data_IF_790965516156
#
_entry.id   IF_790965516156
#
_cell.length_a   1.000
_cell.length_b   1.000
_cell.length_c   1.000
_cell.angle_alpha   90.00
_cell.angle_beta   90.00
_cell.angle_gamma   90.00
#
_symmetry.space_group_name_H-M   'P 1'
#
loop_
_entity.id
_entity.type
_entity.pdbx_description
1 polymer ?
#
# COMPACT_ATOMS: atom_id res chain seq x y z
N UNK A 1 -21.79 -6.46 -11.62
CA UNK A 1 -22.49 -7.81 -12.19
C UNK A 1 -23.58 -8.31 -11.66
N UNK A 2 -24.88 -8.39 -12.46
CA UNK A 2 -25.66 -8.91 -11.53
C UNK A 2 -26.21 -10.27 -11.80
N UNK A 3 -27.08 -11.07 -10.44
CA UNK A 3 -27.10 -12.54 -11.24
C UNK A 3 -27.68 -12.64 -12.48
N UNK A 4 -28.44 -11.90 -13.39
CA UNK A 4 -28.51 -11.78 -14.50
C UNK A 4 -27.55 -11.79 -15.43
N UNK A 5 -26.72 -10.87 -15.76
CA UNK A 5 -25.79 -10.76 -16.21
C UNK A 5 -24.85 -12.47 -16.26
N UNK A 6 -24.83 -12.61 -15.18
CA UNK A 6 -23.96 -14.18 -15.38
C UNK A 6 -24.94 -15.60 -15.96
N UNK A 7 -26.17 -15.53 -15.80
CA UNK A 7 -27.38 -16.61 -16.60
C UNK A 7 -27.43 -16.20 -18.04
N UNK A 8 -26.45 -14.68 -18.42
CA UNK A 8 -26.57 -14.97 -20.15
C UNK A 8 -25.59 -15.45 -20.70
N UNK A 9 -24.11 -15.32 -19.81
CA UNK A 9 -23.34 -16.39 -20.17
C UNK A 9 -23.00 -17.65 -20.10
N UNK A 10 -23.83 -18.65 -19.02
CA UNK A 10 -23.80 -20.12 -18.81
C UNK A 10 -24.89 -19.67 -18.40
N UNK A 11 -25.56 -20.86 -19.34
CA UNK A 11 -27.16 -21.13 -19.06
C UNK A 11 -27.74 -21.77 -17.52
N UNK A 12 -26.97 -22.92 -17.34
CA UNK A 12 -27.20 -23.33 -15.92
C UNK A 12 -26.38 -23.00 -14.79
N UNK A 13 -25.95 -22.49 -14.08
CA UNK A 13 -25.19 -21.62 -13.08
C UNK A 13 -25.82 -22.81 -11.68
N UNK A 14 -25.07 -23.42 -10.90
CA UNK A 14 -25.84 -23.87 -9.66
C UNK A 14 -25.44 -22.79 -8.53
N UNK A 15 -26.52 -23.30 -7.56
CA UNK A 15 -26.49 -21.95 -7.21
C UNK A 15 -25.43 -21.79 -5.73
N UNK A 16 -24.57 -23.01 -5.39
CA UNK A 16 -23.18 -22.77 -5.05
C UNK A 16 -22.60 -22.08 -5.71
N UNK A 17 -22.07 -21.97 -6.74
CA UNK A 17 -21.24 -21.50 -7.71
C UNK A 17 -21.30 -19.78 -7.95
N UNK A 18 -23.19 -19.49 -7.83
CA UNK A 18 -23.29 -18.13 -7.60
C UNK A 18 -23.37 -17.56 -6.61
N UNK A 19 -23.80 -17.84 -5.11
CA UNK A 19 -23.43 -17.48 -4.03
C UNK A 19 -21.69 -17.54 -3.95
N UNK A 20 -20.69 -18.29 -4.40
CA UNK A 20 -18.87 -18.16 -4.53
C UNK A 20 -18.84 -16.66 -5.03
N UNK A 21 -19.53 -16.81 -6.42
CA UNK A 21 -19.25 -15.69 -7.05
C UNK A 21 -19.39 -14.68 -6.41
N UNK A 22 -20.80 -14.20 -5.78
CA UNK A 22 -21.06 -13.35 -5.28
C UNK A 22 -20.25 -12.82 -3.71
N UNK A 23 -20.25 -13.89 -2.91
CA UNK A 23 -18.75 -13.35 -2.14
C UNK A 23 -17.62 -12.86 -3.06
N UNK A 24 -16.80 -13.55 -3.78
CA UNK A 24 -15.75 -13.04 -4.00
C UNK A 24 -15.89 -11.26 -4.69
N UNK A 25 -16.72 -11.40 -5.89
CA UNK A 25 -17.37 -9.85 -5.58
C UNK A 25 -17.31 -8.77 -4.71
N UNK A 26 -17.97 -9.55 -3.48
CA UNK A 26 -18.57 -8.74 -2.44
C UNK A 26 -16.54 -8.36 -2.08
N UNK A 27 -15.77 -9.42 -1.85
CA UNK A 27 -14.55 -9.35 -1.13
C UNK A 27 -13.23 -8.78 -1.74
N UNK A 28 -13.66 -8.42 -3.16
CA UNK A 28 -12.87 -7.22 -4.31
C UNK A 28 -13.35 -6.44 -3.68
N UNK A 29 -14.44 -6.19 -3.82
CA UNK A 29 -15.29 -4.30 -2.88
C UNK A 29 -14.78 -3.96 -2.10
N UNK A 30 -14.56 -5.13 -0.70
CA UNK A 30 -13.70 -5.17 0.36
C UNK A 30 -12.26 -4.25 0.16
N UNK A 31 -11.76 -5.12 -1.14
CA UNK A 31 -10.13 -4.46 -0.62
C UNK A 31 -10.46 -3.43 -1.25
N UNK A 32 -10.76 -3.28 -2.28
CA UNK A 32 -11.26 -1.62 -2.85
C UNK A 32 -11.40 -0.74 -1.81
N UNK A 33 -12.46 -1.09 -0.87
CA UNK A 33 -12.46 0.11 0.64
C UNK A 33 -11.19 0.08 1.12
N UNK A 34 -10.32 -1.20 1.51
CA UNK A 34 -9.11 -1.34 2.10
C UNK A 34 -8.44 -0.38 1.85
N UNK A 35 -8.15 -0.02 0.12
CA UNK A 35 -7.25 0.63 -0.64
C UNK A 35 -7.43 2.47 -0.58
N UNK A 36 -8.94 2.58 -0.70
CA UNK A 36 -9.18 3.93 -0.58
C UNK A 36 -9.02 4.85 0.96
N UNK A 37 -8.89 3.23 1.90
CA UNK A 37 -8.39 3.76 3.62
C UNK A 37 -7.02 4.75 3.02
N UNK A 38 -6.20 3.05 2.50
CA UNK A 38 -4.58 2.94 2.09
C UNK A 38 -4.31 3.83 1.12
N UNK A 39 -4.19 4.87 0.88
CA UNK A 39 -3.81 5.48 -0.48
C UNK A 39 -2.55 6.22 -0.30
N UNK A 40 -2.11 6.43 1.52
CA UNK A 40 -1.17 7.33 1.03
C UNK A 40 0.75 6.55 0.46
N UNK A 41 1.30 7.11 -0.11
CA UNK A 41 3.13 5.96 -0.44
C UNK A 41 4.50 6.37 0.59
N UNK A 42 4.71 5.66 0.93
CA UNK A 42 5.53 5.57 1.58
C UNK A 42 6.97 7.16 2.20
N UNK A 43 6.98 7.98 0.64
CA UNK A 43 7.44 9.16 0.96
C UNK A 43 6.57 10.36 1.24
N UNK A 44 5.01 10.06 1.10
CA UNK A 44 4.06 11.23 1.65
C UNK A 44 4.25 11.40 3.23
N UNK A 45 3.97 12.21 4.15
CA UNK A 45 4.10 12.85 5.85
C UNK A 45 2.53 12.47 5.60
N UNK A 46 1.83 12.00 6.53
CA UNK A 46 0.46 11.78 6.62
C UNK A 46 0.23 11.87 7.95
N UNK A 47 -0.58 12.31 8.31
CA UNK A 47 -1.69 12.90 9.52
C UNK A 47 -2.34 11.86 10.17
N UNK A 48 -2.75 11.24 11.65
CA UNK A 48 -3.06 10.49 12.02
C UNK A 48 -4.47 10.64 12.04
N UNK A 49 -5.00 12.24 12.18
CA UNK A 49 -6.10 12.29 12.27
C UNK A 49 -6.75 12.51 10.80
N UNK A 50 -6.57 12.66 10.26
CA UNK A 50 -7.13 12.77 8.52
C UNK A 50 -7.64 10.97 8.33
N UNK A 51 -6.98 10.08 8.98
CA UNK A 51 -7.34 8.39 8.92
C UNK A 51 -6.84 7.86 7.65
N UNK A 52 -5.24 8.46 7.23
CA UNK A 52 -4.89 8.17 5.96
C UNK A 52 -3.72 7.03 6.57
N UNK A 53 -3.71 6.15 5.58
CA UNK A 53 -2.66 5.18 5.74
C UNK A 53 -1.59 4.44 4.87
N UNK A 54 -0.70 3.89 5.21
CA UNK A 54 -0.05 3.61 4.17
C UNK A 54 -0.46 2.25 3.19
N UNK A 55 0.00 2.59 1.85
CA UNK A 55 -0.93 1.45 1.12
C UNK A 55 -0.02 0.62 0.94
N UNK A 56 -0.24 -1.04 1.21
CA UNK A 56 -0.15 -2.25 0.92
C UNK A 56 0.86 -2.57 0.15
N UNK A 57 1.34 -1.93 -1.08
CA UNK A 57 1.73 -1.74 -2.59
C UNK A 57 2.42 -0.50 -3.14
N UNK A 58 3.39 -0.87 -3.54
CA UNK A 58 4.49 0.58 -4.07
C UNK A 58 3.73 0.96 -5.09
N UNK A 59 3.65 2.55 -5.38
CA UNK A 59 2.03 2.88 -6.50
C UNK A 59 3.08 2.86 -7.84
N UNK A 60 4.52 2.99 -7.52
CA UNK A 60 5.33 2.88 -9.01
C UNK A 60 5.11 1.82 -9.79
N UNK A 61 5.06 0.44 -9.41
CA UNK A 61 5.02 -0.64 -9.51
C UNK A 61 3.79 -1.07 -9.53
N UNK A 62 2.79 -0.79 -9.03
CA UNK A 62 1.31 -1.31 -8.91
C UNK A 62 0.86 -1.92 -10.08
N UNK A 63 1.37 -1.75 -11.37
CA UNK A 63 0.97 -2.19 -12.56
C UNK A 63 1.43 -3.18 -13.02
N UNK A 64 2.55 -4.20 -12.45
CA UNK A 64 2.70 -5.39 -12.48
C UNK A 64 2.30 -6.38 -11.47
N UNK A 65 1.78 -5.80 -10.66
CA UNK A 65 0.35 -6.96 -9.48
C UNK A 65 -0.94 -6.73 -10.28
N UNK A 66 -1.01 -5.66 -10.97
CA UNK A 66 -2.53 -5.18 -11.45
C UNK A 66 -2.67 -5.92 -12.96
N UNK A 67 -1.38 -6.36 -13.92
CA UNK A 67 -1.06 -7.23 -14.82
C UNK A 67 -1.48 -8.53 -14.63
N UNK A 68 -1.13 -9.31 -13.30
CA UNK A 68 -1.38 -10.45 -12.78
C UNK A 68 -2.49 -10.79 -12.50
N UNK A 69 -3.25 -9.73 -11.27
CA UNK A 69 -4.17 -9.60 -10.95
C UNK A 69 -5.15 -10.18 -12.01
N UNK A 70 -5.20 -9.19 -13.36
CA UNK A 70 -5.86 -9.33 -14.84
C UNK A 70 -5.82 -10.48 -15.65
N UNK A 71 -4.77 -11.04 -15.21
CA UNK A 71 -4.54 -12.45 -16.03
C UNK A 71 -4.98 -13.45 -15.56
N UNK A 72 -5.01 -13.45 -13.94
CA UNK A 72 -5.71 -14.85 -12.90
C UNK A 72 -6.66 -14.40 -13.09
N UNK A 73 -7.28 -13.36 -13.69
CA UNK A 73 -9.17 -13.05 -13.46
C UNK A 73 -10.08 -13.82 -15.23
N UNK A 74 -8.85 -13.45 -15.96
CA UNK A 74 -9.03 -13.77 -17.05
C UNK A 74 -9.15 -15.06 -17.43
N UNK A 75 -7.77 -16.08 -16.88
CA UNK A 75 -7.84 -17.28 -16.81
C UNK A 75 -9.00 -17.73 -16.28
N UNK A 76 -9.35 -17.53 -14.86
CA UNK A 76 -10.38 -17.76 -13.98
C UNK A 76 -11.60 -17.92 -14.90
N UNK A 77 -12.19 -16.66 -15.65
CA UNK A 77 -13.06 -16.78 -16.58
C UNK A 77 -13.34 -17.32 -17.40
N UNK A 78 -12.04 -17.53 -18.39
CA UNK A 78 -12.03 -18.48 -19.27
C UNK A 78 -12.44 -19.92 -19.12
N UNK A 79 -11.64 -20.63 -18.31
CA UNK A 79 -11.60 -21.83 -17.25
C UNK A 79 -13.50 -22.13 -16.88
N UNK A 80 -14.14 -20.94 -16.16
CA UNK A 80 -15.57 -20.98 -15.51
C UNK A 80 -16.48 -21.51 -17.33
N UNK A 81 -16.32 -20.76 -17.55
CA UNK A 81 -17.06 -20.72 -19.08
C UNK A 81 -16.91 -21.67 -19.96
N UNK A 82 -15.57 -22.28 -20.21
CA UNK A 82 -15.35 -22.89 -21.56
C UNK A 82 -14.89 -24.52 -21.00
N UNK A 83 -14.28 -24.19 -19.99
CA UNK A 83 -13.96 -25.42 -19.09
C UNK A 83 -13.39 -26.65 -20.60
N UNK A 84 -13.60 -27.67 -20.27
CA UNK A 84 -13.00 -28.14 -21.19
C UNK A 84 -13.22 -28.46 -22.91
N UNK A 85 -14.11 -27.64 -23.25
CA UNK A 85 -14.39 -27.30 -24.51
C UNK A 85 -12.86 -26.42 -24.80
N UNK A 86 -11.58 -25.60 -24.28
CA UNK A 86 -11.12 -24.79 -24.88
C UNK A 86 -9.68 -26.02 -25.52
N UNK A 87 -9.11 -25.74 -26.35
CA UNK A 87 -8.15 -26.47 -26.65
C UNK A 87 -7.02 -26.61 -25.78
N UNK A 88 -6.35 -27.75 -25.58
CA UNK A 88 -5.16 -28.68 -24.64
C UNK A 88 -4.34 -26.54 -23.83
N UNK A 89 -3.83 -26.38 -25.27
CA UNK A 89 -2.48 -25.06 -25.44
C UNK A 89 -3.62 -24.02 -23.91
N UNK A 90 -4.49 -23.78 -24.65
CA UNK A 90 -5.35 -22.79 -23.86
C UNK A 90 -5.12 -23.34 -22.43
N UNK A 91 -6.08 -24.25 -22.24
CA UNK A 91 -6.02 -24.52 -20.77
C UNK A 91 -5.01 -24.99 -20.04
N UNK A 92 -3.62 -25.26 -20.84
CA UNK A 92 -2.48 -25.19 -20.06
C UNK A 92 -1.60 -23.72 -19.54
N UNK A 93 -2.24 -22.56 -20.60
CA UNK A 93 -1.84 -21.42 -20.31
C UNK A 93 -2.95 -20.94 -19.19
N UNK A 94 -4.03 -21.23 -19.06
CA UNK A 94 -5.12 -20.74 -18.08
C UNK A 94 -4.54 -21.21 -16.74
N UNK A 95 -4.18 -22.35 -16.77
CA UNK A 95 -3.58 -22.96 -15.96
C UNK A 95 -2.38 -22.98 -14.88
N UNK A 96 -1.61 -22.07 -15.94
CA UNK A 96 -0.03 -21.44 -15.55
C UNK A 96 -0.34 -19.95 -14.73
N UNK A 97 -1.46 -18.96 -15.65
CA UNK A 97 -1.86 -18.16 -14.88
C UNK A 97 -2.38 -18.32 -13.54
N UNK A 98 -3.40 -19.36 -13.14
CA UNK A 98 -4.09 -19.65 -12.40
C UNK A 98 -3.13 -20.62 -11.35
N UNK A 99 -2.08 -21.30 -11.68
CA UNK A 99 -1.19 -21.16 -10.20
C UNK A 99 -0.05 -20.43 -9.99
N UNK A 100 0.22 -19.75 -10.89
CA UNK A 100 0.75 -17.93 -10.18
C UNK A 100 -0.08 -17.53 -9.60
N UNK A 101 -1.45 -17.16 -9.99
CA UNK A 101 -2.42 -16.46 -9.24
C UNK A 101 -2.01 -16.96 -7.77
N UNK A 102 -2.57 -18.14 -7.72
CA UNK A 102 -2.17 -18.53 -6.25
C UNK A 102 -1.07 -18.40 -5.28
N UNK A 103 0.26 -18.37 -6.16
CA UNK A 103 1.95 -17.69 -5.82
C UNK A 103 1.55 -16.07 -5.14
N UNK A 104 1.33 -15.26 -6.41
CA UNK A 104 0.50 -14.28 -5.88
C UNK A 104 -0.53 -14.12 -4.53
N UNK A 105 -1.80 -14.52 -4.62
CA UNK A 105 -2.39 -14.53 -3.49
C UNK A 105 -1.60 -14.73 -1.77
N UNK A 106 -0.89 -15.72 -1.85
CA UNK A 106 -0.23 -16.01 -0.89
C UNK A 106 0.69 -14.65 -0.42
N UNK A 107 1.37 -14.69 -1.25
CA UNK A 107 2.18 -13.24 -0.99
C UNK A 107 1.48 -12.24 -0.95
N UNK A 108 0.11 -11.83 -1.49
CA UNK A 108 -0.68 -10.51 -0.79
C UNK A 108 -0.61 -10.92 0.84
N UNK A 109 -1.30 -12.10 1.13
CA UNK A 109 -2.00 -12.86 2.48
C UNK A 109 -0.13 -12.49 3.03
N UNK A 110 0.57 -12.58 3.05
CA UNK A 110 2.03 -12.39 3.90
C UNK A 110 2.02 -11.14 4.07
N UNK A 111 2.02 -10.23 2.63
CA UNK A 111 2.00 -8.35 2.81
C UNK A 111 1.12 -8.05 3.88
N UNK A 112 -0.09 -8.63 3.88
CA UNK A 112 -0.79 -7.96 5.23
C UNK A 112 -1.24 -8.70 6.34
N UNK A 113 -0.62 -9.52 6.32
CA UNK A 113 -0.39 -10.11 7.61
C UNK A 113 0.00 -9.82 8.75
N UNK A 114 1.34 -8.76 8.71
CA UNK A 114 1.76 -7.54 9.86
C UNK A 114 1.28 -6.89 9.53
N UNK A 115 1.03 -5.44 10.13
CA UNK A 115 0.62 -4.28 9.55
C UNK A 115 1.16 -3.27 11.37
N UNK A 116 2.64 -3.12 11.40
CA UNK A 116 3.39 -2.24 12.29
C UNK A 116 2.82 -0.86 12.13
N UNK A 117 1.72 -0.76 12.93
CA UNK A 117 1.49 0.82 13.42
C UNK A 117 2.01 1.41 14.37
N UNK A 118 3.02 0.83 15.39
CA UNK A 118 3.38 1.52 16.24
C UNK A 118 4.33 2.90 16.28
N UNK A 119 5.48 3.41 15.22
CA UNK A 119 5.37 4.56 14.87
C UNK A 119 4.12 5.31 14.49
N UNK A 120 2.91 5.27 14.39
CA UNK A 120 1.62 6.12 14.25
C UNK A 120 1.02 5.73 15.37
N UNK A 121 1.50 6.20 16.37
CA UNK A 121 1.01 5.78 17.89
C UNK A 121 -0.72 6.26 17.99
N UNK A 122 -1.36 7.21 16.93
CA UNK A 122 -2.78 7.34 17.39
C UNK A 122 -3.64 6.80 16.63
N UNK A 123 -3.55 5.79 15.78
CA UNK A 123 -3.96 4.80 15.33
C UNK A 123 -3.92 3.73 15.35
N UNK A 124 -4.51 3.18 16.15
CA UNK A 124 -4.91 1.47 16.72
C UNK A 124 -5.92 1.02 16.21
N UNK A 125 -5.80 0.94 14.99
CA UNK A 125 -6.92 0.60 14.02
C UNK A 125 -6.58 -0.83 13.27
N UNK A 126 -5.91 -1.77 13.66
CA UNK A 126 -5.61 -2.73 13.10
C UNK A 126 -6.33 -3.37 11.95
N UNK A 127 -7.73 -3.57 12.22
CA UNK A 127 -8.77 -4.00 11.80
C UNK A 127 -8.92 -3.52 9.89
N UNK A 128 -8.65 -2.60 9.55
CA UNK A 128 -8.76 -2.26 8.38
C UNK A 128 -7.80 -3.38 7.33
N UNK A 129 -6.90 -3.66 8.42
CA UNK A 129 -5.77 -5.12 7.01
C UNK A 129 -6.64 -6.22 6.86
N UNK A 130 -8.02 -6.76 7.53
CA UNK A 130 -8.65 -7.37 7.44
C UNK A 130 -9.12 -7.55 6.24
N UNK A 131 -9.65 -6.32 5.39
CA UNK A 131 -10.12 -6.05 4.07
C UNK A 131 -9.58 -6.67 3.35
N UNK A 132 -8.18 -6.70 3.08
CA UNK A 132 -7.33 -7.31 2.13
C UNK A 132 -7.03 -8.74 2.19
N UNK A 133 -8.27 -9.81 3.24
CA UNK A 133 -7.73 -10.76 3.41
C UNK A 133 -8.53 -11.59 2.96
N UNK A 134 -9.80 -11.15 3.07
CA UNK A 134 -11.27 -11.94 2.10
C UNK A 134 -10.41 -12.55 0.19
N UNK A 135 -10.44 -11.53 -0.33
CA UNK A 135 -10.14 -11.53 -1.46
C UNK A 135 -8.82 -12.37 -2.23
N UNK A 136 -7.96 -12.68 -1.62
CA UNK A 136 -6.58 -13.63 -1.80
C UNK A 136 -6.73 -15.20 -1.27
N UNK A 137 -8.10 -15.10 -0.31
CA UNK A 137 -8.28 -16.08 0.30
C UNK A 137 -9.00 -17.04 -0.46
N UNK A 138 -9.82 -16.37 -1.18
CA UNK A 138 -11.73 -16.52 -1.87
C UNK A 138 -11.00 -17.50 -3.34
N UNK A 139 -10.19 -16.09 -3.52
CA UNK A 139 -9.09 -16.48 -5.09
C UNK A 139 -8.27 -17.79 -5.06
N UNK A 140 -7.49 -18.08 -3.60
CA UNK A 140 -7.13 -19.64 -4.33
C UNK A 140 -7.50 -20.61 -3.88
N UNK A 141 -9.28 -20.18 -3.27
CA UNK A 141 -9.95 -21.46 -2.88
C UNK A 141 -10.60 -21.99 -4.33
N UNK A 142 -11.13 -20.34 -5.21
CA UNK A 142 -11.53 -20.79 -6.12
C UNK A 142 -10.29 -21.28 -7.53
N UNK A 143 -8.78 -20.94 -7.78
CA UNK A 143 -8.16 -21.53 -8.42
C UNK A 143 -8.22 -23.07 -7.78
N UNK A 144 -8.05 -23.38 -6.73
CA UNK A 144 -7.92 -24.79 -6.29
C UNK A 144 -9.17 -25.58 -6.53
N UNK A 145 -10.24 -25.27 -6.41
CA UNK A 145 -11.69 -25.49 -7.18
C UNK A 145 -11.31 -25.86 -8.80
N UNK A 146 -10.80 -24.69 -9.42
CA UNK A 146 -10.86 -24.95 -10.79
C UNK A 146 -10.10 -25.89 -11.53
N UNK A 147 -9.14 -25.77 -10.75
CA UNK A 147 -7.41 -27.17 -11.25
C UNK A 147 -8.69 -28.56 -10.92
N UNK A 148 -8.82 -28.32 -9.68
CA UNK A 148 -9.75 -30.04 -9.40
C UNK A 148 -10.64 -30.85 -10.47
N UNK A 149 -11.38 -29.34 -10.64
CA UNK A 149 -12.34 -29.35 -11.77
C UNK A 149 -11.72 -29.87 -13.34
N UNK A 150 -10.54 -29.31 -13.43
CA UNK A 150 -9.98 -29.71 -14.95
C UNK A 150 -9.73 -30.87 -14.83
N UNK A 151 -8.99 -31.25 -13.99
CA UNK A 151 -8.17 -32.66 -13.38
C UNK A 151 -9.58 -33.79 -13.60
N UNK A 152 -10.62 -33.55 -13.13
CA UNK A 152 -11.71 -34.27 -12.96
C UNK A 152 -12.32 -34.72 -14.22
N UNK A 153 -12.44 -33.53 -14.99
CA UNK A 153 -13.19 -33.79 -16.03
C UNK A 153 -12.39 -34.08 -17.67
N UNK A 154 -11.21 -34.18 -17.09
CA UNK A 154 -9.92 -35.09 -18.31
C UNK A 154 -10.18 -36.13 -18.02
N UNK A 155 -10.35 -36.73 -16.87
CA UNK A 155 -10.37 -38.25 -16.54
C UNK A 155 -11.64 -39.07 -17.00
N UNK A 156 -12.31 -38.16 -16.62
CA UNK A 156 -13.86 -38.69 -17.31
C UNK A 156 -14.03 -38.79 -18.69
N UNK A 157 -13.62 -37.30 -19.29
CA UNK A 157 -13.68 -37.13 -20.54
C UNK A 157 -12.78 -38.43 -21.39
N UNK A 158 -11.73 -38.77 -20.95
CA UNK A 158 -10.27 -39.97 -20.65
C UNK A 158 -11.39 -41.21 -21.41
N UNK A 159 -12.46 -41.62 -20.19
CA UNK A 159 -13.09 -42.91 -19.58
C UNK A 159 -13.71 -42.90 -20.64
N UNK A 160 -14.83 -42.03 -21.07
CA UNK A 160 -16.19 -41.94 -22.12
C UNK A 160 -15.39 -42.34 -23.48
N UNK A 161 -14.44 -41.84 -23.87
CA UNK A 161 -13.74 -42.07 -24.84
C UNK A 161 -13.38 -43.87 -25.41
N UNK A 162 -14.32 -44.77 -25.73
CA UNK A 162 -14.28 -46.17 -26.10
C UNK A 162 -14.18 -45.62 -27.88
N UNK A 163 -12.84 -46.49 -27.71
CA UNK A 163 -12.40 -47.13 -29.20
C UNK A 163 -12.23 -47.99 -29.95
N UNK A 164 -13.22 -48.91 -31.14
CA UNK A 164 -13.63 -49.99 -31.01
C UNK A 164 -12.42 -50.83 -31.38
N UNK A 165 -11.24 -50.08 -31.55
CA UNK A 165 -9.85 -51.19 -31.10
C UNK A 165 -8.81 -51.11 -30.12
N UNK A 166 -9.07 -52.09 -30.02
CA UNK A 166 -8.18 -52.69 -28.90
C UNK A 166 -6.50 -52.14 -28.55
N UNK A 167 -6.07 -51.83 -29.54
CA UNK A 167 -4.88 -51.17 -29.36
C UNK A 167 -4.99 -49.84 -29.23
N UNK A 168 -5.75 -49.03 -30.58
CA UNK A 168 -6.37 -47.50 -29.83
C UNK A 168 -7.01 -46.81 -28.62
N UNK A 169 -7.66 -48.47 -27.99
CA UNK A 169 -8.08 -47.47 -26.64
C UNK A 169 -6.86 -47.93 -25.30
N UNK A 170 -6.46 -49.27 -25.44
CA UNK A 170 -5.20 -48.98 -24.59
C UNK A 170 -4.10 -48.39 -24.52
N UNK A 171 -4.03 -47.27 -25.71
CA UNK A 171 -3.74 -46.19 -26.31
C UNK A 171 -3.86 -44.56 -24.80
N UNK A 172 -5.27 -44.67 -25.70
CA UNK A 172 -6.07 -43.76 -25.12
C UNK A 172 -6.41 -43.62 -23.59
N UNK A 173 -6.14 -45.14 -22.88
CA UNK A 173 -6.19 -45.12 -21.45
C UNK A 173 -5.24 -44.83 -21.03
N UNK A 174 -3.61 -44.96 -21.45
CA UNK A 174 -2.62 -44.86 -21.27
C UNK A 174 -1.97 -43.18 -21.59
N UNK A 175 -2.46 -42.81 -22.10
CA UNK A 175 -2.29 -40.85 -22.17
C UNK A 175 -2.97 -40.24 -22.00
N UNK A 176 -4.20 -40.47 -20.99
CA UNK A 176 -5.23 -40.24 -20.28
C UNK A 176 -4.79 -39.97 -19.06
N UNK A 177 -4.21 -41.88 -19.06
CA UNK A 177 -3.33 -42.05 -17.36
C UNK A 177 -2.70 -40.87 -16.90
N UNK A 178 -1.71 -40.42 -18.08
CA UNK A 178 -0.36 -39.56 -18.22
C UNK A 178 -0.27 -38.44 -18.43
N UNK A 179 -1.80 -38.06 -19.32
CA UNK A 179 -1.97 -36.41 -19.20
C UNK A 179 -2.15 -35.84 -18.01
N UNK A 180 -1.19 -35.53 -17.60
CA UNK A 180 -1.62 -34.45 -16.67
C UNK A 180 -0.92 -32.67 -16.81
N UNK A 181 -1.85 -32.11 -17.36
CA UNK A 181 -2.25 -30.55 -17.73
C UNK A 181 -2.03 -29.89 -16.87
N UNK A 182 -1.95 -30.04 -15.47
CA UNK A 182 -1.22 -28.88 -14.16
C UNK A 182 -0.32 -29.32 -14.20
N UNK A 183 0.65 -30.57 -14.34
CA UNK A 183 2.28 -30.55 -14.39
C UNK A 183 2.71 -29.62 -15.84
N UNK A 184 2.16 -29.76 -17.20
CA UNK A 184 2.41 -29.19 -17.99
C UNK A 184 2.68 -27.45 -17.68
N UNK A 185 1.27 -27.30 -16.49
CA UNK A 185 1.54 -25.74 -16.77
C UNK A 185 2.28 -25.38 -16.08
N UNK A 186 2.41 -26.59 -15.05
CA UNK A 186 3.79 -25.95 -13.94
C UNK A 186 5.08 -25.87 -14.95
N UNK A 187 5.70 -26.46 -15.29
CA UNK A 187 6.33 -26.27 -16.46
C UNK A 187 6.46 -24.73 -17.50
N UNK A 188 5.32 -24.90 -17.77
CA UNK A 188 5.34 -23.20 -18.42
C UNK A 188 4.88 -22.13 -17.96
N UNK A 189 4.82 -22.21 -16.66
CA UNK A 189 5.16 -20.74 -15.50
C UNK A 189 6.49 -20.27 -16.26
N UNK A 190 7.50 -20.76 -16.31
CA UNK A 190 9.14 -20.39 -16.12
C UNK A 190 8.85 -19.29 -17.58
N UNK A 191 8.74 -19.86 -18.23
CA UNK A 191 8.48 -19.19 -19.92
C UNK A 191 7.23 -18.06 -20.06
N UNK A 192 6.06 -18.23 -19.20
CA UNK A 192 5.01 -17.44 -18.94
C UNK A 192 5.70 -15.68 -18.48
N UNK A 193 6.44 -16.36 -16.90
CA UNK A 193 6.47 -15.00 -16.42
C UNK A 193 7.58 -14.13 -16.91
N UNK A 194 8.46 -15.07 -18.22
CA UNK A 194 9.81 -14.55 -18.51
C UNK A 194 9.01 -13.04 -19.68
N UNK A 195 8.08 -14.29 -20.43
CA UNK A 195 6.74 -13.68 -21.32
C UNK A 195 6.61 -12.16 -20.76
N UNK A 196 5.86 -11.93 -19.92
CA UNK A 196 4.93 -11.02 -19.00
C UNK A 196 6.12 -10.32 -18.45
N UNK A 197 7.09 -10.69 -18.11
CA UNK A 197 8.27 -9.23 -17.23
C UNK A 197 8.71 -8.83 -18.72
N UNK A 198 9.51 -9.37 -19.43
CA UNK A 198 8.92 -8.60 -20.81
C UNK A 198 8.03 -7.80 -21.51
N UNK A 199 7.26 -8.23 -21.66
CA UNK A 199 5.94 -7.12 -21.53
C UNK A 199 6.24 -5.93 -20.83
N UNK A 200 5.88 -6.13 -19.47
CA UNK A 200 6.13 -5.20 -18.34
C UNK A 200 7.25 -4.48 -18.78
N UNK A 201 8.58 -5.15 -19.22
CA UNK A 201 9.88 -3.69 -19.31
C UNK A 201 9.67 -2.79 -20.41
N UNK A 202 8.87 -3.35 -21.56
CA UNK A 202 8.66 -2.55 -22.86
C UNK A 202 7.32 -1.39 -22.57
N UNK A 203 6.29 -1.81 -21.47
CA UNK A 203 5.62 -0.58 -20.53
C UNK A 203 6.31 0.19 -19.83
N UNK A 204 7.72 0.05 -19.85
CA UNK A 204 8.41 1.01 -19.00
C UNK A 204 8.74 0.67 -17.16
N UNK A 205 8.02 -0.84 -17.36
CA UNK A 205 8.11 -1.31 -15.78
C UNK A 205 9.81 -1.63 -15.19
N UNK A 206 10.18 -1.61 -14.01
CA UNK A 206 11.51 -2.30 -14.21
C UNK A 206 11.51 -4.21 -14.28
N UNK A 207 12.89 -4.70 -14.05
CA UNK A 207 12.60 -6.14 -14.34
C UNK A 207 12.73 -6.56 -12.62
N UNK A 208 12.65 -6.08 -11.78
CA UNK A 208 12.44 -6.45 -10.59
C UNK A 208 11.34 -5.61 -9.83
N UNK A 209 10.32 -5.14 -10.93
CA UNK A 209 8.89 -4.61 -10.45
C UNK A 209 7.89 -5.45 -9.49
N UNK A 210 8.18 -6.89 -9.56
CA UNK A 210 7.12 -7.40 -8.88
C UNK A 210 7.59 -8.14 -7.32
N UNK A 211 9.07 -7.51 -6.99
CA UNK A 211 9.61 -7.46 -5.97
C UNK A 211 9.51 -6.16 -5.16
N UNK A 212 9.52 -4.66 -6.19
CA UNK A 212 9.26 -3.74 -5.29
C UNK A 212 8.35 -3.46 -5.20
N UNK A 213 7.21 -3.86 -5.59
CA UNK A 213 5.34 -3.46 -5.33
C UNK A 213 5.06 -3.72 -4.22
N UNK A 214 6.17 -4.93 -3.56
CA UNK A 214 6.06 -5.59 -2.20
C UNK A 214 6.99 -4.60 -0.50
N UNK A 215 7.95 -4.28 -1.76
CA UNK A 215 8.95 -3.69 -0.87
C UNK A 215 8.98 -2.44 -0.59
N UNK A 216 8.94 -1.50 -1.90
CA UNK A 216 8.69 -0.26 -1.79
C UNK A 216 7.29 0.72 -1.23
N UNK A 217 7.45 -0.33 0.03
CA UNK A 217 6.44 0.27 0.82
C UNK A 217 7.14 0.16 2.77
N UNK A 218 5.91 0.73 3.27
CA UNK A 218 6.33 1.09 5.00
C UNK A 218 5.34 0.26 5.96
N UNK A 219 5.44 0.36 7.31
CA UNK A 219 4.87 -0.39 8.04
C UNK A 219 3.99 -2.23 7.61
N UNK A 220 4.28 -2.26 6.25
CA UNK A 220 3.61 -3.93 6.22
C UNK A 220 4.94 -4.64 6.06
N UNK A 221 4.50 -6.41 6.48
CA UNK A 221 5.85 -7.56 6.45
C UNK A 221 6.76 -7.58 5.28
N UNK A 222 6.71 -7.43 3.88
CA UNK A 222 8.04 -6.84 3.30
C UNK A 222 8.30 -5.33 2.97
N UNK A 223 7.84 -4.35 4.15
CA UNK A 223 8.37 -2.97 3.28
C UNK A 223 9.94 -2.63 4.11
N UNK A 224 10.43 -2.24 3.30
CA UNK A 224 11.89 -1.69 3.28
C UNK A 224 11.91 0.08 3.09
N UNK A 225 11.10 0.53 2.79
CA UNK A 225 11.47 2.25 3.32
C UNK A 225 10.88 2.48 4.79
N UNK A 226 11.53 3.68 4.73
CA UNK A 226 11.02 3.99 6.12
C UNK A 226 10.22 5.39 5.78
N UNK A 227 8.99 5.81 6.43
CA UNK A 227 8.21 6.82 6.34
C UNK A 227 8.56 8.36 6.80
N UNK A 228 8.16 9.45 6.45
CA UNK A 228 8.69 10.73 6.81
C UNK A 228 8.23 10.66 8.19
N UNK A 229 8.18 11.63 8.92
CA UNK A 229 8.04 11.58 10.23
C UNK A 229 6.65 12.18 10.52
N UNK A 230 5.59 12.09 11.47
CA UNK A 230 4.13 11.91 11.43
C UNK A 230 4.07 13.64 11.56
N UNK A 231 2.93 14.19 10.81
CA UNK A 231 2.68 15.62 11.13
C UNK A 231 2.27 15.74 12.49
N UNK A 232 2.55 16.87 13.04
CA UNK A 232 2.17 16.82 14.33
C UNK A 232 1.11 17.62 14.33
N UNK A 233 -0.50 16.98 14.54
CA UNK A 233 -1.45 17.60 15.28
C UNK A 233 -1.94 18.53 16.29
N UNK A 234 -0.95 18.58 17.31
CA UNK A 234 -0.90 19.49 18.85
C UNK A 234 0.02 20.72 18.03
N UNK A 235 -0.56 20.91 17.76
CA UNK A 235 -0.37 23.02 17.29
C UNK A 235 0.87 23.21 17.03
N UNK A 236 2.06 22.64 16.26
CA UNK A 236 3.01 23.40 15.71
C UNK A 236 3.15 23.56 14.11
N UNK A 237 2.33 24.90 13.55
CA UNK A 237 2.55 24.58 12.26
C UNK A 237 3.22 24.89 11.78
N UNK A 238 4.73 25.53 12.42
CA UNK A 238 5.94 25.59 12.26
C UNK A 238 6.77 23.98 11.88
N UNK A 239 5.88 22.89 12.73
CA UNK A 239 7.02 22.12 12.55
C UNK A 239 6.12 21.31 11.08
N UNK A 240 5.28 21.62 11.10
CA UNK A 240 4.37 21.43 9.73
C UNK A 240 4.84 21.43 8.65
N UNK A 241 4.95 22.78 8.69
CA UNK A 241 5.71 23.74 7.55
C UNK A 241 7.23 23.23 7.05
N UNK A 242 8.16 22.40 8.12
CA UNK A 242 9.29 22.61 8.33
C UNK A 242 9.21 20.72 7.58
N UNK A 243 8.40 20.24 7.65
CA UNK A 243 8.26 18.86 6.58
C UNK A 243 7.24 18.80 5.29
N UNK A 244 6.16 19.83 5.77
CA UNK A 244 5.50 19.39 3.96
C UNK A 244 5.98 20.59 2.75
N UNK A 245 7.23 21.62 3.44
CA UNK A 245 6.94 22.53 2.84
C UNK A 245 8.73 22.13 1.25
N UNK A 246 8.71 22.65 0.76
CA UNK A 246 9.69 22.32 -0.91
C UNK A 246 11.19 22.26 0.14
N UNK A 247 11.67 21.43 0.07
CA UNK A 247 13.08 21.41 0.81
C UNK A 247 14.07 22.58 0.23
N UNK A 248 14.34 23.08 -0.60
CA UNK A 248 14.68 24.59 -1.36
C UNK A 248 14.29 25.72 -0.50
N UNK A 249 13.20 25.75 0.15
CA UNK A 249 12.80 26.94 0.39
C UNK A 249 12.76 26.84 2.12
N UNK A 250 12.31 25.43 2.47
CA UNK A 250 11.91 25.40 3.89
C UNK A 250 13.20 25.55 4.87
N UNK A 251 14.51 24.77 3.86
CA UNK A 251 15.36 24.70 4.17
C UNK A 251 16.06 23.90 5.95
N UNK A 252 15.22 22.23 5.85
CA UNK A 252 14.80 21.32 7.10
C UNK A 252 16.57 21.75 7.45
N UNK A 253 16.77 21.36 8.54
CA UNK A 253 18.35 21.07 9.32
C UNK A 253 19.09 20.25 9.86
N UNK A 254 18.26 19.09 10.70
CA UNK A 254 18.26 18.38 11.11
C UNK A 254 17.15 17.83 11.58
N UNK A 255 16.96 16.55 12.30
CA UNK A 255 16.33 16.29 13.35
C UNK A 255 16.44 16.58 14.88
N UNK A 256 15.05 16.57 15.37
CA UNK A 256 14.78 16.81 16.60
C UNK A 256 13.80 16.43 17.31
N UNK A 257 14.10 16.35 18.90
CA UNK A 257 13.02 15.81 19.23
C UNK A 257 12.50 16.32 20.46
N UNK A 258 10.95 15.54 20.45
CA UNK A 258 9.85 16.54 20.93
C UNK A 258 8.53 15.63 21.50
N UNK A 259 8.51 15.73 22.89
CA UNK A 259 7.22 15.50 23.47
C UNK A 259 7.48 13.78 23.14
N UNK A 260 8.38 13.42 23.06
CA UNK A 260 8.75 11.54 22.75
C UNK A 260 8.77 11.19 21.12
N UNK A 261 8.32 12.58 20.49
CA UNK A 261 8.73 12.13 18.78
C UNK A 261 9.62 12.72 18.47
N UNK A 262 10.10 12.30 17.37
CA UNK A 262 11.17 12.96 16.38
C UNK A 262 10.40 13.96 14.98
N UNK A 263 11.13 14.59 15.49
CA UNK A 263 10.75 16.22 14.45
C UNK A 263 11.43 16.69 13.49
N UNK A 264 11.40 17.16 12.32
CA UNK A 264 12.22 17.77 11.31
C UNK A 264 12.16 18.89 12.07
N UNK A 265 13.45 19.63 12.06
CA UNK A 265 13.41 20.93 12.46
C UNK A 265 14.06 21.78 11.16
N UNK A 266 13.98 23.17 10.96
CA UNK A 266 14.13 24.52 10.49
C UNK A 266 14.96 25.74 11.31
N UNK A 267 15.23 26.36 10.39
CA UNK A 267 15.79 27.59 11.62
C UNK A 267 14.72 28.13 11.89
N UNK A 268 13.64 28.64 11.34
CA UNK A 268 12.65 29.44 11.37
C UNK A 268 11.63 29.07 12.46
N UNK A 269 11.63 27.44 12.93
CA UNK A 269 10.99 26.80 13.83
C UNK A 269 12.51 27.07 15.23
N UNK A 270 13.33 26.81 15.16
CA UNK A 270 14.61 26.91 16.41
C UNK A 270 14.04 28.18 16.98
N UNK A 271 14.00 29.61 16.04
CA UNK A 271 13.93 31.22 15.86
C UNK A 271 12.63 31.25 17.46
N UNK A 272 11.91 30.71 16.70
CA UNK A 272 10.26 30.51 17.08
C UNK A 272 10.60 30.37 18.67
N UNK A 273 10.93 29.10 18.62
CA UNK A 273 10.79 28.36 20.18
C UNK A 273 11.99 29.41 20.82
N UNK A 274 13.48 29.30 20.90
CA UNK A 274 13.95 29.96 21.66
C UNK A 274 13.10 31.52 21.72
N UNK A 275 12.07 32.14 21.25
CA UNK A 275 11.89 33.27 21.71
C UNK A 275 10.92 32.91 22.28
N UNK A 276 9.89 32.16 22.63
CA UNK A 276 8.64 31.50 23.31
C UNK A 276 9.96 31.24 24.50
N UNK A 277 10.72 30.65 24.73
CA UNK A 277 10.92 30.38 25.77
C UNK A 277 12.04 31.74 26.39
N UNK A 278 12.19 32.97 25.74
CA UNK A 278 12.82 34.17 25.93
C UNK A 278 11.95 35.02 26.94
N UNK A 279 10.55 34.70 25.79
CA UNK A 279 9.31 35.17 26.96
C UNK A 279 9.34 34.81 28.21
N UNK A 280 8.94 33.37 28.02
CA UNK A 280 8.55 32.68 29.50
C UNK A 280 9.66 33.29 30.67
N UNK A 281 10.84 33.26 30.42
CA UNK A 281 11.99 34.10 30.92
C UNK A 281 11.77 34.99 31.88
N UNK A 282 10.99 35.94 31.03
CA UNK A 282 10.89 37.25 31.50
C UNK A 282 9.63 37.34 31.88
N UNK A 283 8.59 37.11 31.80
CA UNK A 283 7.58 36.52 32.09
C UNK A 283 6.39 35.81 31.93
N UNK A 284 5.91 34.63 32.46
CA UNK A 284 5.71 33.53 33.08
C UNK A 284 4.35 33.96 32.65
N UNK A 285 3.92 34.61 32.66
CA UNK A 285 2.15 35.50 32.75
C UNK A 285 2.00 35.98 31.29
N UNK A 286 2.75 36.40 30.71
CA UNK A 286 2.94 37.12 29.16
C UNK A 286 3.40 35.91 28.54
N UNK A 287 3.82 34.71 28.79
CA UNK A 287 4.05 33.92 28.12
C UNK A 287 2.71 33.11 27.34
N UNK A 288 2.04 32.18 28.70
CA UNK A 288 0.59 31.47 29.13
C UNK A 288 -0.29 32.56 28.44
N UNK A 289 -0.80 34.00 27.79
CA UNK A 289 -1.74 34.47 27.08
C UNK A 289 -1.22 34.48 26.02
N UNK A 290 0.33 34.77 25.36
CA UNK A 290 0.82 34.31 23.79
C UNK A 290 0.63 32.54 23.70
N UNK A 291 0.95 31.83 24.48
CA UNK A 291 0.38 30.41 24.39
C UNK A 291 -0.89 30.07 24.03
N UNK A 292 -1.83 30.59 24.60
CA UNK A 292 -3.11 30.26 24.88
C UNK A 292 -3.90 31.03 23.04
N UNK A 293 -3.19 32.16 22.98
CA UNK A 293 -3.67 32.58 21.16
C UNK A 293 -3.24 31.49 20.38
N UNK A 294 -1.93 31.68 20.59
CA UNK A 294 -1.08 30.30 19.80
C UNK A 294 -1.81 29.29 19.47
N UNK A 295 -2.06 28.42 20.88
CA UNK A 295 -2.89 27.09 20.93
C UNK A 295 -4.40 27.23 19.93
N UNK A 296 -5.04 28.63 20.17
CA UNK A 296 -5.98 28.45 19.32
C UNK A 296 -6.06 29.12 17.63
N UNK A 297 -4.92 29.69 17.13
CA UNK A 297 -5.26 30.02 16.32
C UNK A 297 -3.83 29.41 15.30
N UNK A 298 -3.09 28.84 16.00
CA UNK A 298 -1.82 27.80 15.73
C UNK A 298 -2.48 26.81 14.98
N UNK A 299 -3.66 26.11 15.70
CA UNK A 299 -3.97 24.70 15.88
C UNK A 299 -4.88 24.71 14.63
N UNK A 300 -5.93 25.65 13.87
CA UNK A 300 -6.55 26.20 13.06
C UNK A 300 -5.84 26.34 11.91
N UNK A 301 -4.97 26.60 12.13
CA UNK A 301 -3.79 26.70 10.29
C UNK A 301 -2.88 25.60 10.49
N UNK A 302 -2.80 24.69 11.33
CA UNK A 302 -2.02 23.36 10.90
C UNK A 302 -2.97 22.68 10.22
N UNK A 303 -3.94 22.62 10.97
CA UNK A 303 -4.88 21.51 9.65
C UNK A 303 -5.04 22.03 8.63
N UNK A 304 -4.97 23.50 7.60
CA UNK A 304 -5.00 24.07 6.50
C UNK A 304 -3.74 23.60 6.02
N UNK A 305 -2.39 23.44 6.93
CA UNK A 305 -1.40 23.84 5.51
C UNK A 305 -1.13 22.13 5.81
N UNK A 306 -1.79 21.69 5.14
CA UNK A 306 -0.90 19.97 5.00
C UNK A 306 -0.74 20.21 3.25
N UNK A 307 -0.39 21.02 2.35
CA UNK A 307 0.10 20.65 1.15
C UNK A 307 1.05 21.68 1.18
N UNK A 308 2.01 21.22 0.16
CA UNK A 308 3.30 22.00 -0.02
C UNK A 308 3.03 23.46 -0.24
N UNK A 309 2.28 23.82 -1.68
CA UNK A 309 2.27 25.18 -1.40
C UNK A 309 1.87 25.85 -0.54
N UNK A 310 0.86 25.81 0.28
CA UNK A 310 0.35 25.84 1.42
C UNK A 310 1.82 26.59 2.79
N UNK A 311 2.32 25.18 2.80
CA UNK A 311 3.42 25.11 3.61
C UNK A 311 4.86 26.35 3.31
N UNK A 312 4.70 26.41 1.64
CA UNK A 312 5.64 27.50 1.33
C UNK A 312 5.17 28.56 1.44
N UNK A 313 3.63 29.16 1.41
CA UNK A 313 3.44 30.79 1.76
C UNK A 313 3.44 30.61 2.93
N UNK A 314 3.13 29.90 3.76
CA UNK A 314 3.48 29.74 5.60
C UNK A 314 4.61 30.18 5.99
N UNK A 315 5.62 29.69 5.12
CA UNK A 315 7.09 30.02 5.38
C UNK A 315 7.58 31.24 4.97
N UNK A 316 6.94 31.34 4.20
CA UNK A 316 7.37 33.34 3.49
C UNK A 316 6.70 34.15 4.28
N UNK A 317 5.15 33.69 4.89
CA UNK A 317 4.99 35.17 5.41
C UNK A 317 4.95 35.13 6.96
N UNK A 318 5.63 34.20 7.57
CA UNK A 318 6.58 33.98 8.85
C UNK A 318 7.66 34.57 8.83
N UNK A 319 8.67 34.98 7.86
CA UNK A 319 10.20 35.30 7.76
C UNK A 319 9.85 36.86 8.45
N UNK A 320 8.80 37.85 8.04
CA UNK A 320 9.11 39.12 8.74
C UNK A 320 9.00 38.65 10.69
N UNK A 321 8.09 38.00 10.33
CA UNK A 321 7.86 37.41 12.28
C UNK A 321 9.36 36.94 12.64
N UNK A 322 9.78 35.89 11.60
CA UNK A 322 11.16 35.47 12.26
C UNK A 322 12.09 36.04 12.33
N UNK A 323 12.36 37.29 11.55
CA UNK A 323 13.55 38.71 11.79
C UNK A 323 13.02 39.41 13.06
N UNK A 324 11.91 39.30 13.30
CA UNK A 324 11.41 39.85 14.35
C UNK A 324 11.85 39.46 15.78
N UNK A 325 11.35 38.00 15.83
CA UNK A 325 11.88 37.18 16.97
C UNK A 325 13.64 37.18 17.08
N UNK A 326 13.57 37.00 15.89
CA UNK A 326 15.67 37.21 15.67
C UNK A 326 15.95 38.05 16.39
N UNK A 327 15.70 39.83 16.20
CA UNK A 327 16.18 40.95 16.41
C UNK A 327 16.08 40.56 18.34
N UNK A 328 14.98 40.57 18.55
CA UNK A 328 14.44 40.43 20.01
C UNK A 328 15.66 39.39 20.70
N UNK A 329 16.07 38.37 19.89
CA UNK A 329 16.70 37.60 21.07
C UNK A 329 18.23 37.92 21.38
N UNK A 330 18.53 38.69 19.84
CA UNK A 330 19.78 39.54 19.97
C UNK A 330 20.07 40.58 20.46
N UNK A 331 19.13 41.30 21.16
CA UNK A 331 18.69 42.22 22.19
C UNK A 331 18.63 41.91 23.25
N UNK A 332 18.19 40.52 23.56
CA UNK A 332 17.90 40.51 25.15
C UNK A 332 18.24 39.19 25.46
N UNK A 333 19.36 38.57 24.49
CA UNK A 333 19.75 37.06 25.15
C UNK A 333 21.43 37.18 25.40
N UNK A 334 22.29 36.96 26.06
CA UNK A 334 23.93 37.27 25.90
C UNK A 334 24.63 36.40 24.62
N UNK A 335 23.55 35.01 24.53
CA UNK A 335 24.17 33.74 23.63
C UNK A 335 23.26 33.66 22.45
N UNK A 336 22.53 34.25 22.03
CA UNK A 336 21.18 34.24 21.07
C UNK A 336 21.57 33.17 20.01
N UNK A 337 22.74 32.84 19.48
CA UNK A 337 22.83 31.74 18.62
C UNK A 337 22.67 30.03 19.45
N UNK A 338 23.45 30.22 20.61
CA UNK A 338 23.54 28.98 21.72
C UNK A 338 22.52 28.70 21.86
N UNK A 339 21.35 29.90 22.41
CA UNK A 339 19.95 29.02 22.89
C UNK A 339 19.07 28.65 21.46
N UNK A 340 19.43 29.39 20.64
CA UNK A 340 18.71 28.88 19.02
C UNK A 340 19.18 27.12 18.62
N UNK A 341 20.50 27.22 18.84
CA UNK A 341 20.53 25.40 18.11
C UNK A 341 20.53 24.34 19.44
N UNK A 342 20.42 24.50 20.75
CA UNK A 342 19.79 24.21 21.47
C UNK A 342 18.40 23.97 21.99
N UNK A 343 17.65 24.76 21.15
CA UNK A 343 16.39 24.04 20.54
C UNK A 343 16.40 22.41 20.16
N UNK A 344 15.26 21.27 20.78
CA UNK A 344 14.77 20.21 20.07
C UNK A 344 16.61 19.37 20.03
N UNK A 345 17.38 19.84 20.57
CA UNK A 345 18.60 19.06 20.53
C UNK A 345 18.17 17.48 20.96
N UNK A 346 18.79 17.00 20.15
CA UNK A 346 18.76 15.50 20.80
C UNK A 346 19.61 14.64 21.65
N UNK A 347 18.53 15.00 22.99
CA UNK A 347 19.72 14.62 24.04
C UNK A 347 19.73 12.74 23.97
N UNK A 348 20.90 12.60 23.98
CA UNK A 348 21.37 11.36 24.27
C UNK A 348 20.76 10.57 25.22
N UNK A 349 20.74 9.31 25.43
CA UNK A 349 19.67 8.95 26.85
C UNK A 349 20.90 8.84 27.59
N UNK A 350 21.02 9.06 28.78
CA UNK A 350 21.38 9.12 29.96
C UNK A 350 21.52 7.17 30.59
#
# INVERSE_FOLDING_TARGET
MTVVTLKGVKKDIPVPELILATCYLLSIGAMCIGLMIHQAEYHTAIDPVDGLCYIPFGGKHIISLVSYFVAFHAAVFLLWTKGSQLPPLANVLCLSFIITGIVINILVLLQVSVHDTSSIESYSRSGHAVLFVFTPVLGIFIAILLIVGVVKKGMIAAHDRMYTNKFLNRLNLFLAQKSNLPFWAVILIIPLLLAVTVLLLLLGQDPDSMVKVFTETTTWRFSRQMHPPVLDHRGHYLCTVAVSGNPKIVKPIRLGFRAGRTIVVNRQLLIANAFEEMIQDFSPAIHRVIRRNYDVYGYNLSRRINNESMSNLTYLLMKPLEWFFLICLYLFTEKPEQRINRQYAMSTPA
#
